data_IF_013667923297
#
_entry.id   IF_013667923297
#
_cell.length_a   1.000
_cell.length_b   1.000
_cell.length_c   1.000
_cell.angle_alpha   90.00
_cell.angle_beta   90.00
_cell.angle_gamma   90.00
#
_symmetry.space_group_name_H-M   'P 1'
#
loop_
_entity.id
_entity.type
_entity.pdbx_description
1 polymer ?
#
# COMPACT_ATOMS: atom_id res chain seq x y z
N UNK A 1 11.14 13.58 -0.19
CA UNK A 1 10.69 13.88 -1.86
C UNK A 1 9.60 14.34 -1.45
N UNK A 2 8.35 15.23 -2.35
CA UNK A 2 7.16 15.70 -1.64
C UNK A 2 6.60 14.94 -2.99
N UNK A 3 5.63 14.23 -2.86
CA UNK A 3 4.61 13.42 -3.98
C UNK A 3 3.60 14.05 -4.79
N UNK A 4 3.80 14.44 -6.07
CA UNK A 4 3.26 15.05 -6.99
C UNK A 4 2.30 14.17 -7.86
N UNK A 5 1.07 14.18 -7.11
CA UNK A 5 -0.28 13.29 -7.50
C UNK A 5 -0.28 12.87 -9.28
N UNK A 6 0.10 14.40 -9.80
CA UNK A 6 -0.10 14.16 -11.28
C UNK A 6 0.52 13.65 -12.19
N UNK A 7 2.05 13.38 -11.60
CA UNK A 7 3.29 12.99 -12.45
C UNK A 7 3.10 11.03 -11.57
N UNK A 8 2.68 10.42 -11.22
CA UNK A 8 2.55 9.57 -10.50
C UNK A 8 3.16 8.32 -11.35
N UNK A 9 4.21 7.82 -10.88
CA UNK A 9 4.58 6.57 -11.67
C UNK A 9 3.93 5.44 -11.10
N UNK A 10 2.99 4.52 -11.74
CA UNK A 10 2.75 3.22 -11.60
C UNK A 10 3.85 1.95 -11.40
N UNK A 11 4.32 1.92 -10.26
CA UNK A 11 5.35 1.13 -10.49
C UNK A 11 4.68 -0.89 -10.04
N UNK A 12 3.98 -1.12 -9.45
CA UNK A 12 3.00 -2.59 -9.91
C UNK A 12 1.71 -2.36 -9.06
N UNK A 13 0.35 -3.24 -9.44
CA UNK A 13 -0.64 -3.27 -9.33
C UNK A 13 -1.05 -4.18 -7.82
N UNK A 14 -2.16 -3.84 -7.21
CA UNK A 14 -2.57 -4.58 -5.53
C UNK A 14 -3.85 -4.57 -5.70
N UNK A 15 -4.45 -5.89 -5.28
CA UNK A 15 -6.00 -5.44 -4.53
C UNK A 15 -5.50 -5.40 -3.28
N UNK A 16 -6.04 -4.46 -2.63
CA UNK A 16 -6.14 -3.91 -0.81
C UNK A 16 -7.10 -4.13 -0.21
N UNK A 17 -7.15 -4.60 0.96
CA UNK A 17 -8.20 -4.89 2.43
C UNK A 17 -7.52 -3.99 3.46
N UNK A 18 -8.55 -2.78 3.48
CA UNK A 18 -8.08 -1.74 4.65
C UNK A 18 -8.70 -2.42 5.60
N UNK A 19 -7.97 -2.89 6.69
CA UNK A 19 -8.85 -3.72 7.81
C UNK A 19 -9.52 -2.43 8.53
N UNK A 20 -11.18 -3.29 9.32
CA UNK A 20 -11.83 -2.34 9.77
C UNK A 20 -11.07 -2.09 11.06
N UNK A 21 -11.24 -1.22 12.46
CA UNK A 21 -11.14 -0.63 13.53
C UNK A 21 -10.95 -2.39 14.25
N UNK A 22 -12.09 -3.08 14.01
CA UNK A 22 -12.92 -4.32 14.97
C UNK A 22 -11.25 -5.25 14.71
N UNK A 23 -10.43 -5.09 13.71
CA UNK A 23 -9.55 -5.66 13.75
C UNK A 23 -8.23 -5.16 13.40
N UNK A 24 -8.14 -4.03 14.33
CA UNK A 24 -6.91 -3.30 14.30
C UNK A 24 -6.11 -2.68 13.63
N UNK A 25 -7.25 -2.05 12.66
CA UNK A 25 -7.18 -1.11 11.11
C UNK A 25 -7.25 0.63 11.85
N UNK A 26 -7.35 1.45 10.76
CA UNK A 26 -7.68 3.12 10.76
C UNK A 26 -9.00 2.98 11.25
N UNK A 27 -9.31 4.23 11.86
CA UNK A 27 -10.86 4.63 12.11
C UNK A 27 -11.62 5.52 10.89
N UNK A 28 -10.31 5.87 10.32
CA UNK A 28 -10.32 6.53 9.41
C UNK A 28 -10.06 6.17 7.62
N UNK A 29 -10.90 6.91 6.79
CA UNK A 29 -10.30 6.38 5.15
C UNK A 29 -8.78 6.68 5.28
N UNK A 30 -8.48 5.99 4.31
CA UNK A 30 -7.24 6.41 3.13
C UNK A 30 -8.17 7.32 1.90
N UNK A 31 -6.93 8.61 2.18
CA UNK A 31 -7.66 9.31 1.13
C UNK A 31 -6.41 9.73 -0.48
N UNK A 32 -6.30 10.49 -1.09
CA UNK A 32 -5.27 10.53 -1.92
C UNK A 32 -4.29 11.38 -1.48
N UNK A 33 -3.03 10.94 -1.82
CA UNK A 33 -1.66 11.21 -1.34
C UNK A 33 -1.10 10.11 0.09
N UNK A 34 -2.28 10.07 0.78
CA UNK A 34 -1.59 8.92 1.69
C UNK A 34 -0.68 7.77 1.47
N UNK A 35 0.08 7.40 2.28
CA UNK A 35 1.45 6.34 2.25
C UNK A 35 1.70 6.37 3.60
N UNK A 36 2.47 4.69 3.18
CA UNK A 36 2.52 3.93 4.44
C UNK A 36 3.73 3.01 4.17
N UNK A 37 4.12 2.28 5.07
CA UNK A 37 5.18 1.51 5.24
C UNK A 37 4.63 0.15 4.49
N UNK A 38 5.54 -0.61 3.47
CA UNK A 38 4.70 -1.28 3.14
C UNK A 38 5.99 -2.59 3.61
N UNK A 39 5.46 -3.96 3.93
CA UNK A 39 6.30 -4.58 4.64
C UNK A 39 5.90 -5.95 3.61
N UNK A 40 7.05 -7.02 3.26
CA UNK A 40 6.65 -7.91 2.57
C UNK A 40 6.40 -9.04 3.57
N UNK A 41 4.97 -9.98 2.85
CA UNK A 41 4.49 -10.83 4.20
C UNK A 41 5.02 -11.85 4.16
N UNK A 42 6.12 -12.38 3.31
CA UNK A 42 7.31 -13.51 3.30
C UNK A 42 8.05 -13.18 4.23
N UNK A 43 8.36 -12.03 4.79
CA UNK A 43 9.79 -11.79 5.35
C UNK A 43 9.51 -10.48 6.07
N UNK A 44 8.61 -10.57 6.98
CA UNK A 44 8.15 -9.25 7.84
C UNK A 44 9.39 -8.52 8.65
N UNK A 45 10.38 -9.29 8.87
CA UNK A 45 11.62 -8.78 9.67
C UNK A 45 12.43 -7.86 8.46
N UNK A 46 12.74 -8.29 7.42
CA UNK A 46 13.09 -7.17 6.18
C UNK A 46 12.84 -5.80 6.25
N UNK A 47 13.75 -4.93 5.66
CA UNK A 47 13.10 -3.63 5.34
C UNK A 47 11.74 -3.16 4.72
N UNK A 48 11.12 -2.25 5.38
CA UNK A 48 9.78 -1.63 5.08
C UNK A 48 10.16 -0.51 3.53
N UNK A 49 8.97 -0.96 2.73
CA UNK A 49 8.94 0.28 1.57
C UNK A 49 8.27 1.44 1.80
N UNK A 50 8.34 2.46 1.07
CA UNK A 50 7.85 3.59 1.39
C UNK A 50 6.70 3.64 0.27
N UNK A 51 5.14 3.24 0.40
CA UNK A 51 4.31 3.02 -0.54
C UNK A 51 3.29 4.39 -0.78
N UNK A 52 2.50 4.48 -1.73
CA UNK A 52 1.87 5.25 -2.14
C UNK A 52 0.52 4.72 -3.17
N UNK A 53 -0.45 4.11 -2.58
CA UNK A 53 -1.87 3.99 -3.50
C UNK A 53 -2.27 4.81 -4.18
N UNK A 54 -1.93 4.64 -5.59
CA UNK A 54 -2.51 5.77 -6.88
C UNK A 54 -4.07 5.38 -6.92
N UNK A 55 -5.00 6.20 -5.72
CA UNK A 55 -6.32 6.38 -5.73
C UNK A 55 -7.43 7.27 -6.63
N UNK A 56 -6.48 7.66 -7.25
CA UNK A 56 -7.40 9.13 -8.92
C UNK A 56 -9.00 9.20 -8.03
N UNK A 57 -8.81 10.02 -6.76
CA UNK A 57 -9.92 10.48 -6.25
C UNK A 57 -11.12 8.87 -5.45
N UNK A 58 -10.63 7.63 -5.48
CA UNK A 58 -11.08 6.94 -4.36
C UNK A 58 -10.73 7.77 -3.22
N UNK A 59 -11.72 7.01 -2.44
CA UNK A 59 -11.51 6.81 -0.78
C UNK A 59 -12.17 5.54 -0.51
N UNK A 60 -10.68 5.40 0.36
CA UNK A 60 -10.97 3.66 1.03
C UNK A 60 -11.21 3.81 1.92
N UNK A 61 -12.75 2.99 2.31
CA UNK A 61 -12.79 2.89 3.73
C UNK A 61 -12.56 1.65 4.70
N UNK A 62 -12.22 1.93 5.70
CA UNK A 62 -11.86 0.50 7.11
C UNK A 62 -12.74 -0.40 6.66
N UNK A 63 -12.75 -1.36 6.43
CA UNK A 63 -13.74 -2.65 5.84
C UNK A 63 -13.58 -2.98 4.37
N UNK A 64 -13.13 -1.82 3.56
CA UNK A 64 -13.18 -1.86 1.83
C UNK A 64 -11.87 -2.59 1.49
N UNK A 65 -12.58 -3.32 -0.14
CA UNK A 65 -11.30 -3.59 -1.02
C UNK A 65 -11.55 -2.49 -2.11
N UNK A 66 -9.82 -2.70 -2.18
CA UNK A 66 -9.90 -1.18 -3.71
C UNK A 66 -8.67 -2.16 -4.62
N UNK A 67 -8.25 -1.82 -5.81
CA UNK A 67 -7.71 -2.05 -6.89
C UNK A 67 -7.24 -0.71 -7.29
N UNK A 68 -5.79 -0.86 -6.83
CA UNK A 68 -4.59 0.36 -7.34
C UNK A 68 -3.39 0.14 -7.66
N UNK A 69 -3.09 0.91 -8.64
CA UNK A 69 -1.61 1.08 -8.87
C UNK A 69 -1.03 1.55 -7.77
N UNK A 70 0.65 1.28 -7.59
CA UNK A 70 1.31 1.69 -6.45
C UNK A 70 2.74 2.39 -7.12
N UNK A 71 2.70 3.44 -6.23
CA UNK A 71 4.12 3.86 -6.39
C UNK A 71 4.66 4.07 -4.98
N UNK A 72 6.29 3.22 -5.18
CA UNK A 72 6.87 3.44 -4.08
C UNK A 72 8.39 4.50 -4.28
N UNK A 73 8.72 4.98 -3.35
CA UNK A 73 9.92 5.95 -2.72
C UNK A 73 11.03 5.49 -3.78
N UNK A 74 11.19 3.98 -3.54
CA UNK A 74 12.84 3.16 -4.14
C UNK A 74 12.34 2.85 -5.54
N UNK A 75 11.18 3.07 -5.94
CA UNK A 75 10.50 2.55 -7.51
C UNK A 75 10.42 0.97 -7.57
N UNK A 76 11.27 1.25 -8.85
CA UNK A 76 11.27 -0.91 -9.04
C UNK A 76 12.05 -1.84 -8.41
N UNK A 77 13.16 -1.30 -7.47
CA UNK A 77 13.73 -1.76 -6.28
C UNK A 77 12.62 -2.60 -5.42
N UNK A 78 11.57 -1.77 -4.99
CA UNK A 78 10.73 -2.01 -4.27
C UNK A 78 9.43 -3.09 -4.91
N UNK A 79 9.29 -2.37 -6.02
CA UNK A 79 7.97 -3.43 -6.73
C UNK A 79 8.68 -5.01 -7.14
N UNK A 80 9.81 -4.80 -7.12
CA UNK A 80 10.34 -6.15 -7.47
C UNK A 80 10.21 -7.30 -6.42
N UNK A 81 10.69 -6.24 -5.40
CA UNK A 81 10.59 -7.39 -4.13
C UNK A 81 9.49 -7.57 -3.77
N UNK A 82 8.65 -6.66 -3.54
CA UNK A 82 7.21 -6.77 -3.20
C UNK A 82 6.52 -7.71 -4.15
N UNK A 83 6.77 -7.67 -5.61
CA UNK A 83 5.82 -8.66 -6.19
C UNK A 83 6.74 -10.15 -5.95
N UNK A 84 8.34 -10.36 -5.78
CA UNK A 84 8.52 -11.39 -5.40
C UNK A 84 7.46 -12.14 -4.05
N UNK A 85 7.32 -11.24 -3.05
CA UNK A 85 6.43 -12.00 -2.08
C UNK A 85 5.05 -11.95 -1.81
N UNK A 86 4.30 -11.57 -3.47
CA UNK A 86 3.06 -11.61 -3.90
C UNK A 86 2.03 -11.02 -3.54
N UNK A 87 2.60 -10.10 -1.94
CA UNK A 87 1.58 -9.64 -0.78
C UNK A 87 2.65 -8.94 0.16
N UNK A 88 1.99 -7.93 0.53
CA UNK A 88 2.49 -6.72 1.45
C UNK A 88 1.59 -6.30 2.67
N UNK A 89 1.94 -6.07 3.68
CA UNK A 89 1.14 -5.27 4.76
C UNK A 89 1.17 -4.03 4.58
N UNK A 90 0.49 -3.24 4.95
CA UNK A 90 -0.02 -2.02 5.10
C UNK A 90 0.51 -1.55 6.63
N UNK A 91 1.25 -1.05 7.02
CA UNK A 91 2.47 -0.78 8.68
C UNK A 91 2.00 1.26 8.94
N UNK A 92 1.26 1.18 10.05
CA UNK A 92 1.41 2.53 10.43
C UNK A 92 1.14 2.32 11.84
N UNK A 93 2.49 2.25 12.34
CA UNK A 93 2.85 1.71 13.95
C UNK A 93 2.31 0.15 14.23
N UNK A 94 1.17 0.12 13.68
CA UNK A 94 0.63 -1.38 13.61
C UNK A 94 -0.02 -2.15 12.10
N UNK A 95 -0.30 -3.10 11.63
CA UNK A 95 -0.88 -3.61 10.71
C UNK A 95 -2.46 -3.29 10.54
N UNK A 96 -2.45 -2.09 9.22
CA UNK A 96 -3.69 -1.65 9.12
C UNK A 96 -4.20 -2.24 7.86
N UNK A 97 -3.69 -3.58 7.09
CA UNK A 97 -4.50 -3.78 6.11
C UNK A 97 -3.41 -4.68 5.05
N UNK A 98 -3.55 -5.41 4.11
CA UNK A 98 -2.89 -5.98 3.39
C UNK A 98 -3.45 -5.66 1.96
N UNK A 99 -2.26 -5.81 0.68
CA UNK A 99 -2.32 -5.58 -0.40
C UNK A 99 -1.69 -6.91 -1.46
N UNK A 100 -2.78 -7.73 -2.01
CA UNK A 100 -2.04 -8.49 -2.90
C UNK A 100 -1.78 -8.28 -4.10
N UNK A 101 -0.10 -8.19 -4.70
CA UNK A 101 0.00 -8.47 -6.14
C UNK A 101 -0.61 -8.80 -6.87
N UNK A 102 -0.55 -7.66 -8.14
CA UNK A 102 -1.81 -8.25 -9.00
C UNK A 102 -0.57 -8.22 -10.16
N UNK A 103 -0.27 -9.40 -11.04
CA UNK A 103 0.89 -9.63 -12.27
C UNK A 103 1.57 -10.96 -11.70
#
# INVERSE_FOLDING_TARGET
MRFNPWKARQDLVATVFLYPPERGGRASAIEVGWSCACVPADAPEERHWQGWPLLNSVVLRPGENGYFGWMFAEGEQAAARLREAGSFLLWEERIIGEARVVG
#
